data_IF_038277813897
#
_entry.id   IF_038277813897
#
_cell.length_a   1.000
_cell.length_b   1.000
_cell.length_c   1.000
_cell.angle_alpha   90.00
_cell.angle_beta   90.00
_cell.angle_gamma   90.00
#
_symmetry.space_group_name_H-M   'P 1'
#
loop_
_entity.id
_entity.type
_entity.pdbx_description
1 polymer ?
#
# COMPACT_ATOMS: atom_id res chain seq x y z
N UNK A 1 4.66 -19.40 -28.63
CA UNK A 1 4.36 -18.18 -27.24
C UNK A 1 5.91 -17.64 -27.00
N UNK A 2 5.78 -16.41 -27.29
CA UNK A 2 7.21 -15.15 -26.92
C UNK A 2 6.74 -14.97 -25.52
N UNK A 3 7.90 -14.90 -24.69
CA UNK A 3 8.22 -14.55 -23.40
C UNK A 3 8.63 -12.67 -23.76
N UNK A 4 7.87 -11.87 -23.24
CA UNK A 4 7.50 -10.81 -22.93
C UNK A 4 8.22 -10.18 -21.74
N UNK A 5 9.56 -9.87 -21.81
CA UNK A 5 9.44 -9.28 -20.30
C UNK A 5 10.18 -7.18 -20.76
N UNK A 6 9.94 -6.82 -19.35
CA UNK A 6 9.80 -5.10 -19.24
C UNK A 6 10.45 -4.98 -17.59
N UNK A 7 10.57 -3.44 -17.62
CA UNK A 7 10.63 -2.86 -16.03
C UNK A 7 9.51 -2.15 -16.19
N UNK A 8 9.07 -1.58 -14.72
CA UNK A 8 8.06 -0.77 -14.32
C UNK A 8 8.48 0.20 -13.30
N UNK A 9 8.60 1.26 -13.62
CA UNK A 9 9.24 2.54 -12.52
C UNK A 9 7.98 2.54 -11.62
N UNK A 10 8.23 2.24 -10.25
CA UNK A 10 6.80 2.76 -9.27
C UNK A 10 6.41 4.10 -9.19
N UNK A 11 5.26 4.44 -9.14
CA UNK A 11 4.98 5.88 -8.93
C UNK A 11 5.53 6.04 -7.64
N UNK A 12 5.85 4.99 -6.78
CA UNK A 12 6.37 5.48 -5.23
C UNK A 12 7.58 4.53 -5.05
N UNK A 13 8.71 5.45 -4.51
CA UNK A 13 9.46 4.08 -3.93
C UNK A 13 8.69 3.17 -2.67
N UNK A 14 9.17 1.80 -2.64
CA UNK A 14 8.04 0.87 -1.85
C UNK A 14 9.43 0.42 -1.28
N UNK A 15 9.78 0.34 0.24
CA UNK A 15 10.63 -0.31 0.88
C UNK A 15 10.29 -1.45 1.57
N UNK A 16 11.54 -2.25 1.00
CA UNK A 16 10.95 -3.63 1.01
C UNK A 16 12.29 -4.58 1.66
N UNK A 17 12.13 -5.43 2.61
CA UNK A 17 13.32 -6.27 3.35
C UNK A 17 14.38 -6.42 1.97
N UNK A 18 15.52 -6.95 2.44
CA UNK A 18 16.84 -7.13 1.52
C UNK A 18 16.95 -8.70 0.89
N UNK A 19 15.66 -9.35 2.04
CA UNK A 19 15.19 -10.81 1.85
C UNK A 19 14.07 -10.81 0.51
N UNK A 20 13.48 -9.80 0.06
CA UNK A 20 12.65 -10.21 -0.78
C UNK A 20 12.90 -9.56 -2.28
N UNK A 21 14.70 -8.67 -1.72
CA UNK A 21 15.22 -8.10 -3.15
C UNK A 21 15.96 -9.78 -4.16
N UNK A 22 15.70 -9.85 -5.35
CA UNK A 22 15.52 -10.68 -6.38
C UNK A 22 14.83 -11.78 -6.30
N UNK A 23 13.68 -11.87 -5.85
CA UNK A 23 12.79 -12.65 -5.21
C UNK A 23 11.17 -12.17 -6.77
N UNK A 24 10.94 -13.53 -7.86
CA UNK A 24 9.78 -13.15 -8.44
C UNK A 24 8.64 -14.09 -7.78
N UNK A 25 7.58 -12.75 -8.19
CA UNK A 25 6.23 -12.97 -7.59
C UNK A 25 5.21 -12.96 -8.97
N UNK A 26 4.73 -14.30 -9.16
CA UNK A 26 3.88 -14.23 -9.83
C UNK A 26 2.08 -13.84 -9.49
N UNK A 27 1.37 -13.33 -10.33
CA UNK A 27 0.32 -12.76 -10.27
C UNK A 27 -0.71 -12.55 -11.41
N UNK A 28 -1.60 -12.25 -11.57
CA UNK A 28 -2.76 -12.18 -12.58
C UNK A 28 -3.01 -10.86 -12.25
N UNK A 29 -2.74 -10.00 -13.70
CA UNK A 29 -3.15 -8.63 -13.80
C UNK A 29 -4.23 -8.72 -15.37
N UNK A 30 -5.38 -8.50 -15.04
CA UNK A 30 -6.35 -8.72 -15.88
C UNK A 30 -6.23 -9.39 -16.75
N UNK A 31 -6.59 -10.72 -15.88
CA UNK A 31 -6.64 -12.16 -16.17
C UNK A 31 -5.20 -12.49 -17.07
N UNK A 32 -4.51 -11.77 -16.81
CA UNK A 32 -2.54 -12.03 -17.80
C UNK A 32 -1.91 -12.71 -16.62
N UNK A 33 -1.35 -13.63 -16.45
CA UNK A 33 -0.45 -14.31 -16.24
C UNK A 33 0.47 -13.30 -16.35
N UNK A 34 1.21 -12.62 -15.15
CA UNK A 34 2.60 -11.73 -14.82
C UNK A 34 3.73 -12.00 -14.24
N UNK A 35 4.84 -11.92 -14.07
CA UNK A 35 5.60 -11.99 -12.94
C UNK A 35 6.00 -10.73 -12.88
N UNK A 36 6.15 -10.48 -11.66
CA UNK A 36 7.15 -9.34 -10.82
C UNK A 36 8.35 -9.13 -10.40
N UNK A 37 9.29 -8.77 -10.86
CA UNK A 37 10.60 -9.42 -10.55
C UNK A 37 11.37 -7.98 -9.41
N UNK A 38 12.02 -8.54 -8.37
CA UNK A 38 12.27 -7.42 -7.82
C UNK A 38 14.16 -6.98 -7.98
N UNK A 39 14.43 -6.02 -7.98
CA UNK A 39 15.96 -5.42 -8.52
C UNK A 39 16.69 -6.66 -7.50
N UNK A 40 17.78 -7.21 -7.71
CA UNK A 40 18.79 -7.80 -7.01
C UNK A 40 19.82 -6.48 -6.10
N UNK A 41 20.57 -7.29 -4.98
CA UNK A 41 21.50 -6.33 -4.15
C UNK A 41 22.45 -6.98 -4.95
N UNK A 42 23.51 -6.42 -5.43
CA UNK A 42 25.14 -6.32 -5.24
C UNK A 42 26.13 -5.67 -4.66
N UNK A 43 26.60 -6.02 -4.19
CA UNK A 43 27.61 -5.71 -2.90
C UNK A 43 28.85 -5.17 -3.74
N UNK A 44 29.05 -3.75 -3.97
CA UNK A 44 30.06 -3.16 -3.91
C UNK A 44 30.82 -3.00 -2.84
N UNK A 45 32.34 -2.76 -2.84
CA UNK A 45 33.39 -2.72 -1.99
C UNK A 45 32.83 -1.63 -1.03
N UNK A 46 31.82 -0.63 -1.24
CA UNK A 46 31.45 1.05 -0.35
C UNK A 46 29.84 0.22 0.23
N UNK A 47 29.28 0.23 -0.98
CA UNK A 47 27.57 0.49 -0.67
C UNK A 47 26.97 -0.58 -1.48
N UNK A 48 25.77 -1.69 -1.19
CA UNK A 48 24.80 -2.37 -1.78
C UNK A 48 24.19 -1.46 -2.80
N UNK A 49 24.43 -1.80 -4.56
CA UNK A 49 23.80 -1.53 -5.11
C UNK A 49 22.43 -2.32 -5.65
N UNK A 50 21.10 -1.72 -6.07
CA UNK A 50 20.17 -1.99 -6.54
C UNK A 50 19.98 -2.52 -8.10
N UNK A 51 20.34 -3.72 -8.75
CA UNK A 51 20.67 -3.60 -10.20
C UNK A 51 19.66 -4.18 -10.83
N UNK A 52 19.09 -4.50 -12.03
CA UNK A 52 18.20 -4.93 -12.55
C UNK A 52 18.18 -6.77 -11.66
N UNK A 53 16.61 -7.18 -11.91
CA UNK A 53 16.56 -8.55 -11.65
C UNK A 53 17.30 -9.29 -13.37
N UNK A 54 17.08 -10.64 -12.68
CA UNK A 54 17.90 -11.70 -13.75
C UNK A 54 16.99 -11.96 -15.07
N UNK A 55 16.65 -10.63 -16.38
CA UNK A 55 15.85 -10.77 -17.23
C UNK A 55 16.57 -12.26 -18.23
N UNK A 56 15.73 -13.08 -19.00
CA UNK A 56 15.83 -14.12 -19.39
C UNK A 56 15.86 -13.79 -21.00
N UNK A 57 15.08 -13.09 -21.89
CA UNK A 57 14.71 -13.07 -22.78
C UNK A 57 15.17 -11.72 -23.56
N UNK A 58 16.56 -10.96 -22.93
CA UNK A 58 16.50 -9.48 -23.59
C UNK A 58 17.93 -9.70 -23.44
N UNK A 59 18.88 -8.66 -24.26
CA UNK A 59 20.17 -8.03 -24.52
C UNK A 59 20.72 -9.23 -25.69
N UNK A 60 20.55 -9.20 -27.12
CA UNK A 60 21.30 -9.62 -27.97
C UNK A 60 21.84 -7.94 -28.64
N UNK A 61 21.45 -7.06 -28.37
CA UNK A 61 21.90 -5.57 -28.74
C UNK A 61 21.73 -4.61 -27.39
N UNK A 62 22.67 -3.69 -28.51
CA UNK A 62 23.59 -3.11 -27.43
C UNK A 62 22.59 -1.46 -27.02
N UNK A 63 21.42 -1.96 -27.49
CA UNK A 63 20.38 -0.15 -26.61
C UNK A 63 19.89 -0.35 -26.06
N UNK A 64 19.14 -1.63 -25.25
CA UNK A 64 18.50 -1.52 -24.02
C UNK A 64 19.62 -1.88 -22.74
N UNK A 65 20.35 -2.13 -23.08
CA UNK A 65 21.43 -2.62 -21.71
C UNK A 65 21.41 -0.94 -21.66
N UNK A 66 21.65 -0.20 -22.30
CA UNK A 66 21.92 0.85 -21.86
C UNK A 66 20.86 1.74 -21.33
N UNK A 67 19.83 1.34 -21.51
CA UNK A 67 18.73 2.32 -21.33
C UNK A 67 18.40 1.27 -19.85
N UNK A 68 18.42 0.31 -19.07
CA UNK A 68 18.36 -0.53 -17.95
C UNK A 68 19.83 0.33 -16.66
N UNK A 69 21.12 0.34 -17.66
CA UNK A 69 22.01 0.89 -16.91
C UNK A 69 21.39 2.40 -16.17
N UNK A 70 20.09 3.43 -17.03
CA UNK A 70 19.82 4.64 -16.50
C UNK A 70 18.63 3.97 -15.68
N UNK A 71 18.21 3.59 -15.13
CA UNK A 71 17.17 3.13 -14.64
C UNK A 71 17.46 2.98 -12.97
N UNK A 72 16.83 4.20 -12.23
CA UNK A 72 17.23 4.11 -10.81
C UNK A 72 16.22 2.94 -10.33
N UNK A 73 16.65 1.95 -10.42
CA UNK A 73 16.00 0.70 -9.56
C UNK A 73 15.75 0.62 -8.29
N UNK A 74 16.50 1.49 -7.50
CA UNK A 74 15.90 1.91 -5.68
C UNK A 74 17.38 2.48 -5.46
N UNK A 75 17.26 2.93 -4.12
CA UNK A 75 18.35 3.14 -3.47
C UNK A 75 18.85 2.35 -1.98
N UNK A 76 19.37 1.94 -1.16
CA UNK A 76 19.48 1.60 -0.20
C UNK A 76 19.43 2.11 0.88
N UNK A 77 18.42 1.79 2.14
CA UNK A 77 18.62 2.86 3.32
C UNK A 77 19.25 1.59 4.49
N UNK A 78 20.97 1.93 4.87
CA UNK A 78 21.22 1.07 6.07
C UNK A 78 22.69 2.14 6.34
N UNK A 79 22.62 2.23 7.36
CA UNK A 79 24.30 2.95 7.70
C UNK A 79 24.99 1.51 7.81
N UNK A 80 26.38 1.90 7.77
CA UNK A 80 27.38 0.97 8.09
C UNK A 80 27.36 0.74 9.36
N UNK A 81 27.19 -0.88 9.53
CA UNK A 81 27.46 -1.38 11.04
C UNK A 81 25.37 -1.82 11.84
N UNK A 82 24.83 -1.44 10.95
CA UNK A 82 23.45 -2.29 10.94
C UNK A 82 23.41 -3.78 10.85
N UNK A 83 22.25 -4.69 11.83
CA UNK A 83 21.90 -5.67 11.26
C UNK A 83 21.51 -6.34 9.85
N UNK A 84 22.09 -7.13 9.39
CA UNK A 84 21.23 -7.81 8.39
C UNK A 84 20.05 -7.34 8.04
N UNK A 85 19.75 -7.88 9.03
CA UNK A 85 17.95 -8.02 9.49
C UNK A 85 17.28 -6.83 9.13
N UNK A 86 17.82 -5.90 9.28
CA UNK A 86 17.11 -4.76 9.59
C UNK A 86 17.48 -3.64 8.80
N UNK A 87 18.08 -4.48 7.48
CA UNK A 87 18.31 -4.00 6.62
C UNK A 87 17.20 -3.45 5.33
N UNK A 88 16.88 -2.53 4.61
CA UNK A 88 15.82 -2.70 4.14
C UNK A 88 16.08 -1.57 2.87
N UNK A 89 15.47 -1.55 1.71
CA UNK A 89 15.78 -0.73 0.54
C UNK A 89 14.70 -0.58 -0.28
N UNK A 90 14.69 0.59 -0.75
CA UNK A 90 14.19 1.44 -1.24
C UNK A 90 13.92 0.85 -2.88
N UNK A 91 12.65 0.26 -3.56
CA UNK A 91 12.66 -0.11 -4.25
C UNK A 91 11.85 0.99 -5.26
N UNK A 92 12.56 1.55 -6.82
CA UNK A 92 11.74 2.43 -7.44
C UNK A 92 11.34 2.29 -8.77
N UNK A 93 12.07 0.77 -8.82
CA UNK A 93 11.91 0.00 -10.03
C UNK A 93 11.80 -2.01 -10.04
N UNK A 94 10.73 -2.38 -10.44
CA UNK A 94 10.44 -3.41 -10.77
C UNK A 94 10.29 -4.46 -12.02
N UNK A 95 11.23 -5.72 -12.50
CA UNK A 95 10.99 -6.06 -13.62
C UNK A 95 9.27 -6.50 -13.43
N UNK A 96 8.76 -6.68 -15.35
CA UNK A 96 7.47 -7.35 -15.64
C UNK A 96 8.12 -8.86 -16.14
N UNK A 97 7.14 -9.46 -16.38
CA UNK A 97 7.32 -10.35 -17.51
C UNK A 97 5.67 -11.22 -17.54
N UNK A 98 5.57 -11.81 -19.29
CA UNK A 98 4.34 -12.48 -19.07
C UNK A 98 4.66 -13.12 -20.62
N UNK A 99 3.72 -13.74 -20.85
CA UNK A 99 3.91 -14.83 -22.34
C UNK A 99 2.53 -13.96 -23.45
N UNK A 100 3.44 -13.60 -25.00
CA UNK A 100 2.31 -13.63 -25.61
C UNK A 100 2.21 -14.79 -26.86
N UNK A 101 1.71 -15.05 -27.39
CA UNK A 101 1.33 -15.64 -28.75
C UNK A 101 2.22 -14.47 -29.92
N UNK A 102 2.35 -15.89 -30.62
CA UNK A 102 3.62 -15.00 -31.73
C UNK A 102 2.19 -13.80 -32.30
N UNK A 103 3.35 -12.81 -33.17
CA UNK A 103 2.21 -11.83 -33.67
C UNK A 103 1.24 -10.97 -32.66
N UNK A 104 1.17 -11.51 -31.61
CA UNK A 104 0.03 -10.48 -30.68
C UNK A 104 1.13 -9.62 -29.53
N UNK A 105 2.21 -9.52 -29.49
CA UNK A 105 3.29 -8.99 -28.62
C UNK A 105 3.01 -7.52 -27.99
N UNK A 106 2.41 -6.97 -29.22
CA UNK A 106 2.51 -5.77 -29.16
C UNK A 106 1.10 -5.20 -28.21
N UNK A 107 -0.13 -6.50 -28.74
CA UNK A 107 -1.10 -6.03 -28.12
C UNK A 107 -1.33 -6.37 -26.36
N UNK A 108 -0.51 -7.34 -26.23
CA UNK A 108 -0.17 -8.22 -24.61
C UNK A 108 0.59 -7.05 -23.99
N UNK A 109 1.54 -6.09 -24.63
CA UNK A 109 2.20 -5.40 -23.95
C UNK A 109 1.33 -4.13 -23.59
N UNK A 110 0.70 -3.61 -24.34
CA UNK A 110 0.04 -2.56 -24.32
C UNK A 110 -1.27 -2.93 -23.57
N UNK A 111 -2.03 -3.93 -23.84
CA UNK A 111 -3.04 -4.09 -22.44
C UNK A 111 -2.60 -4.71 -21.13
N UNK A 112 -1.24 -4.93 -21.24
CA UNK A 112 -0.81 -4.74 -19.35
C UNK A 112 -0.27 -3.38 -18.89
N UNK A 113 0.24 -2.84 -19.72
CA UNK A 113 0.60 -1.31 -19.36
C UNK A 113 -0.83 -0.84 -19.02
N UNK A 114 -1.90 -0.72 -19.74
CA UNK A 114 -3.02 -0.58 -18.65
C UNK A 114 -3.85 -0.68 -17.72
N UNK A 115 -3.48 -2.17 -17.39
CA UNK A 115 -4.05 -2.81 -16.82
C UNK A 115 -3.40 -2.44 -15.37
N UNK A 116 -1.93 -2.40 -15.50
CA UNK A 116 -0.88 -2.27 -14.24
C UNK A 116 -1.21 -0.89 -13.68
N UNK A 117 -1.77 0.49 -14.59
CA UNK A 117 -1.61 1.86 -14.66
C UNK A 117 -3.52 1.65 -13.62
N UNK A 118 -4.08 0.46 -13.93
CA UNK A 118 -5.51 0.56 -12.91
C UNK A 118 -4.85 0.01 -11.81
N UNK A 119 -4.37 -1.26 -11.81
CA UNK A 119 -4.29 -2.38 -10.80
C UNK A 119 -2.63 -2.12 -9.62
N UNK A 120 -2.46 -1.18 -10.33
CA UNK A 120 -1.46 -1.17 -9.26
C UNK A 120 -1.66 0.03 -7.80
N UNK A 121 -2.33 0.95 -8.19
CA UNK A 121 -2.64 1.66 -6.82
C UNK A 121 -3.36 0.98 -5.67
N UNK A 122 -4.25 -0.20 -6.61
CA UNK A 122 -4.83 -1.14 -5.41
C UNK A 122 -3.45 -2.48 -4.42
N UNK A 123 -2.57 -2.35 -4.92
CA UNK A 123 -1.44 -3.03 -5.01
C UNK A 123 -0.64 -1.71 -3.78
N UNK A 124 -0.64 -0.51 -4.11
CA UNK A 124 0.28 0.19 -3.09
C UNK A 124 -0.85 0.67 -1.93
N UNK A 125 -2.20 0.54 -2.05
CA UNK A 125 -3.10 0.72 -0.77
C UNK A 125 -2.93 -0.44 0.15
N UNK A 126 -2.58 -1.74 -0.85
CA UNK A 126 -2.61 -2.93 0.19
C UNK A 126 -0.87 -3.11 0.57
N UNK A 127 -0.04 -2.70 0.03
CA UNK A 127 1.14 -2.49 0.97
C UNK A 127 1.17 -1.41 1.92
N UNK A 128 0.37 -0.13 1.64
CA UNK A 128 0.46 0.93 2.90
C UNK A 128 0.03 0.33 4.20
N UNK A 129 -1.51 -0.51 4.37
CA UNK A 129 -2.14 -1.19 4.74
C UNK A 129 -1.28 -2.15 5.37
N UNK A 130 -0.99 -3.22 4.75
CA UNK A 130 -0.01 -4.26 5.66
C UNK A 130 1.40 -3.75 6.41
N UNK A 131 2.55 -2.89 5.49
CA UNK A 131 3.07 -2.50 6.22
C UNK A 131 3.39 -0.75 6.92
N UNK A 132 2.12 -0.86 6.95
CA UNK A 132 2.31 0.94 7.42
C UNK A 132 3.33 1.61 7.09
N UNK A 133 3.52 1.71 5.77
CA UNK A 133 3.93 2.36 4.72
C UNK A 133 3.35 3.28 4.94
N UNK A 134 3.80 4.74 4.08
CA UNK A 134 2.73 5.88 4.13
C UNK A 134 3.70 6.53 2.19
N UNK A 135 3.18 6.03 1.67
CA UNK A 135 3.64 6.94 0.25
C UNK A 135 3.02 8.28 0.06
N UNK A 136 3.68 8.82 0.00
CA UNK A 136 3.39 10.69 0.41
C UNK A 136 1.94 10.85 -0.15
N UNK A 137 1.07 11.74 0.86
CA UNK A 137 0.12 12.54 0.63
C UNK A 137 -0.97 11.84 -0.79
N UNK A 138 -1.88 13.18 -0.51
CA UNK A 138 -2.81 12.74 -1.98
C UNK A 138 -2.32 13.43 -2.53
N UNK A 139 -1.36 12.79 -3.07
CA UNK A 139 -1.35 13.24 -5.13
C UNK A 139 -2.00 12.36 -5.55
N UNK A 140 -3.70 12.83 -5.56
CA UNK A 140 -4.28 13.35 -6.70
C UNK A 140 -4.06 14.38 -6.97
N UNK A 141 -2.56 14.61 -7.33
CA UNK A 141 -1.92 15.44 -8.05
C UNK A 141 -2.35 14.59 -9.23
N UNK A 142 -3.27 14.94 -9.66
CA UNK A 142 -2.78 14.77 -11.34
C UNK A 142 -1.97 14.72 -12.16
N UNK A 143 -1.37 13.49 -11.89
CA UNK A 143 -0.14 13.88 -12.62
C UNK A 143 -1.02 13.58 -14.13
N UNK A 144 -0.75 15.02 -14.83
CA UNK A 144 -1.41 14.78 -16.09
C UNK A 144 -0.45 14.12 -16.87
N UNK A 145 -0.11 12.92 -17.09
CA UNK A 145 0.45 12.14 -18.11
C UNK A 145 0.27 10.82 -17.77
N UNK A 146 -0.03 9.57 -18.54
CA UNK A 146 -0.02 8.48 -18.89
C UNK A 146 1.42 8.14 -18.07
N UNK A 147 1.74 7.32 -16.94
CA UNK A 147 2.72 7.13 -16.46
C UNK A 147 3.52 5.88 -16.61
N UNK A 148 4.75 5.22 -16.98
CA UNK A 148 5.24 4.09 -17.31
C UNK A 148 5.53 3.41 -17.80
N UNK A 149 6.14 2.40 -18.80
CA UNK A 149 7.23 1.78 -19.08
C UNK A 149 7.56 1.62 -20.31
N UNK A 150 9.01 0.95 -20.38
CA UNK A 150 9.33 1.26 -22.12
C UNK A 150 9.12 -0.27 -22.18
N UNK A 151 8.80 -0.65 -23.71
CA UNK A 151 9.85 -2.56 -24.18
C UNK A 151 10.38 -1.73 -24.99
N UNK A 152 11.59 -2.52 -25.51
CA UNK A 152 11.97 -2.63 -26.81
C UNK A 152 12.46 -4.08 -27.42
N UNK A 153 12.26 -4.06 -28.72
CA UNK A 153 12.78 -4.90 -29.63
C UNK A 153 13.06 -4.62 -30.77
N UNK A 154 15.16 -4.36 -30.93
CA UNK A 154 15.77 -3.90 -32.29
C UNK A 154 15.73 -4.96 -32.95
N UNK A 155 14.94 -5.36 -33.83
CA UNK A 155 14.60 -5.65 -35.27
C UNK A 155 13.41 -5.86 -35.32
N UNK A 156 12.63 -5.22 -35.11
CA UNK A 156 11.38 -5.07 -36.35
C UNK A 156 10.12 -4.83 -35.30
N UNK A 157 9.22 -4.41 -33.98
CA UNK A 157 9.51 -3.65 -32.88
C UNK A 157 8.80 -3.44 -32.44
N UNK A 158 8.49 -3.11 -30.82
CA UNK A 158 8.27 -2.63 -30.14
C UNK A 158 8.46 -1.73 -28.89
N UNK A 159 7.48 -0.47 -28.93
CA UNK A 159 8.37 0.29 -28.14
C UNK A 159 7.13 1.55 -27.52
N UNK A 160 7.33 2.03 -26.79
CA UNK A 160 6.89 2.96 -25.97
C UNK A 160 7.70 3.58 -24.73
N UNK A 161 8.67 4.88 -24.61
CA UNK A 161 8.97 5.64 -23.98
C UNK A 161 8.24 7.22 -23.57
N UNK A 162 7.92 7.46 -22.30
CA UNK A 162 7.92 8.67 -21.58
C UNK A 162 8.71 8.29 -20.17
N UNK A 163 9.22 9.22 -19.56
CA UNK A 163 9.78 8.97 -18.25
C UNK A 163 9.24 10.72 -17.14
N UNK A 164 8.66 10.86 -16.29
CA UNK A 164 9.40 11.59 -15.15
C UNK A 164 9.79 10.76 -14.06
N UNK A 165 10.75 11.28 -13.30
CA UNK A 165 11.82 10.66 -12.05
C UNK A 165 10.99 10.48 -10.88
N UNK A 166 11.14 10.07 -9.81
CA UNK A 166 10.38 9.34 -9.08
C UNK A 166 10.19 10.52 -8.17
N UNK A 167 8.39 11.14 -7.82
CA UNK A 167 8.57 11.72 -6.83
C UNK A 167 9.13 11.38 -5.66
N UNK A 168 10.11 12.10 -4.93
CA UNK A 168 11.08 11.55 -3.96
C UNK A 168 10.17 11.35 -3.33
N UNK A 169 9.99 10.13 -2.00
CA UNK A 169 9.27 10.01 -1.56
C UNK A 169 10.19 10.14 -0.03
N UNK A 170 9.65 10.93 1.12
CA UNK A 170 10.19 10.96 2.41
C UNK A 170 9.58 10.45 3.39
N UNK A 171 10.33 9.22 3.13
CA UNK A 171 9.41 8.16 4.67
C UNK A 171 10.84 8.62 5.60
N UNK A 172 9.75 9.32 6.23
CA UNK A 172 10.51 9.74 7.38
C UNK A 172 10.36 8.30 8.56
N UNK A 173 11.56 7.90 8.73
CA UNK A 173 11.70 6.81 9.73
C UNK A 173 11.14 7.39 10.87
N UNK A 174 10.06 6.66 11.89
CA UNK A 174 9.53 6.71 12.87
C UNK A 174 10.06 5.26 13.76
N UNK A 175 10.54 5.95 14.69
CA UNK A 175 10.80 4.93 15.75
C UNK A 175 9.81 3.93 16.93
N UNK A 176 8.33 5.20 16.60
CA UNK A 176 7.29 4.27 17.39
C UNK A 176 6.88 2.72 16.83
N UNK A 177 5.88 2.43 17.76
CA UNK A 177 5.49 1.04 17.94
C UNK A 177 4.12 0.90 16.98
N UNK A 178 4.25 1.94 16.09
CA UNK A 178 3.75 1.80 14.74
C UNK A 178 4.60 2.49 13.37
N UNK A 179 5.69 2.84 13.67
CA UNK A 179 6.88 2.57 12.40
C UNK A 179 6.46 1.42 11.44
N UNK A 180 6.59 1.69 10.61
CA UNK A 180 6.71 1.53 9.01
C UNK A 180 7.40 0.12 9.26
N UNK A 181 6.98 -0.83 8.80
CA UNK A 181 7.90 -2.49 8.63
C UNK A 181 8.84 -2.90 6.84
N UNK A 182 9.34 -3.25 7.12
CA UNK A 182 10.19 -3.47 5.53
C UNK A 182 8.65 -4.87 5.09
N UNK A 183 8.71 -4.34 3.84
CA UNK A 183 8.13 -5.32 2.82
C UNK A 183 8.86 -6.70 2.66
N UNK A 184 7.51 -7.80 3.32
CA UNK A 184 8.54 -9.28 2.94
C UNK A 184 8.32 -9.73 1.86
N UNK A 185 8.99 -10.98 1.53
CA UNK A 185 7.75 -11.40 0.38
C UNK A 185 6.24 -12.13 0.52
N UNK A 186 6.05 -12.51 2.40
CA UNK A 186 4.60 -13.17 2.30
C UNK A 186 4.00 -11.85 2.29
N UNK A 187 4.32 -10.74 2.93
CA UNK A 187 3.30 -9.35 2.83
C UNK A 187 2.96 -8.93 1.04
N UNK A 188 4.21 -9.19 0.20
CA UNK A 188 3.65 -8.79 -1.16
C UNK A 188 2.71 -9.76 -1.64
N UNK A 189 2.95 -10.81 -2.02
CA UNK A 189 2.05 -11.96 -2.46
C UNK A 189 0.58 -11.86 -1.92
N UNK A 190 0.94 -11.50 -0.26
CA UNK A 190 -0.93 -11.16 0.61
C UNK A 190 -1.22 -9.62 -0.82
N UNK A 191 -0.85 -8.50 -0.60
CA UNK A 191 -0.89 -7.48 -1.42
C UNK A 191 -1.11 -7.59 -3.06
N UNK A 192 -0.72 -8.66 -3.77
CA UNK A 192 -0.93 -8.77 -5.03
C UNK A 192 -2.09 -10.13 -4.88
N UNK A 193 -2.19 -10.44 -4.33
CA UNK A 193 -3.79 -11.47 -4.05
C UNK A 193 -4.89 -10.57 -3.89
N UNK A 194 -4.86 -9.86 -2.62
CA UNK A 194 -5.81 -9.03 -2.42
C UNK A 194 -6.07 -7.70 -3.41
N UNK A 195 -4.77 -7.69 -4.23
CA UNK A 195 -5.58 -6.39 -5.24
C UNK A 195 -6.13 -6.74 -5.90
N UNK A 196 -5.96 -8.21 -6.56
CA UNK A 196 -6.65 -8.96 -7.65
C UNK A 196 -8.07 -8.49 -7.26
N UNK A 197 -8.60 -8.89 -6.23
CA UNK A 197 -9.64 -8.63 -5.98
C UNK A 197 -10.56 -6.94 -5.77
N UNK A 198 -9.46 -5.71 -5.42
CA UNK A 198 -9.61 -5.14 -5.48
C UNK A 198 -9.45 -4.10 -3.92
N UNK A 199 -8.92 -2.95 -3.32
CA UNK A 199 -8.49 -2.14 -2.39
C UNK A 199 -8.71 -2.96 -1.35
N UNK A 200 -7.77 -2.58 -0.05
CA UNK A 200 -8.23 -2.54 1.39
C UNK A 200 -9.92 -2.06 1.96
N UNK A 201 -10.35 -2.85 2.55
CA UNK A 201 -11.59 -2.48 3.20
C UNK A 201 -11.24 -0.81 3.36
N UNK A 202 -12.27 0.05 3.44
CA UNK A 202 -12.12 2.13 3.38
C UNK A 202 -11.78 1.71 4.86
N UNK A 203 -11.78 1.05 5.53
CA UNK A 203 -11.74 1.59 7.61
C UNK A 203 -9.93 1.35 7.49
N UNK A 204 -9.49 0.59 7.00
CA UNK A 204 -8.40 0.70 6.53
C UNK A 204 -7.72 1.23 5.84
N UNK A 205 -8.06 2.10 4.83
CA UNK A 205 -7.77 3.10 4.22
C UNK A 205 -7.88 4.52 4.81
N UNK A 206 -9.09 4.59 5.59
CA UNK A 206 -9.22 5.60 6.37
C UNK A 206 -8.02 5.91 7.48
N UNK A 207 -7.69 5.13 8.42
CA UNK A 207 -6.60 4.78 9.15
C UNK A 207 -5.45 5.25 8.36
N UNK A 208 -4.96 4.62 7.27
CA UNK A 208 -3.94 4.85 6.38
C UNK A 208 -3.84 6.59 6.01
N UNK A 209 -4.77 6.84 5.39
CA UNK A 209 -5.19 8.34 5.05
C UNK A 209 -4.85 8.91 6.82
N UNK A 210 -5.39 8.48 7.91
CA UNK A 210 -5.44 9.53 9.17
C UNK A 210 -3.83 9.24 9.77
N UNK A 211 -3.09 8.56 9.17
CA UNK A 211 -1.28 8.31 9.83
C UNK A 211 -1.09 9.62 9.18
N UNK A 212 -1.23 9.34 7.37
CA UNK A 212 -0.77 10.32 6.74
C UNK A 212 -0.84 11.68 7.17
N UNK A 213 -2.18 12.12 7.61
CA UNK A 213 -2.53 13.40 8.08
C UNK A 213 -1.50 13.85 9.27
N UNK A 214 -1.77 12.31 10.22
CA UNK A 214 -0.87 12.75 11.46
C UNK A 214 0.23 13.27 11.20
N UNK A 215 1.38 12.29 10.44
CA UNK A 215 2.64 12.72 9.95
C UNK A 215 2.84 13.71 9.19
N UNK A 216 2.02 14.60 8.58
CA UNK A 216 1.87 15.31 7.71
C UNK A 216 1.80 16.78 8.51
N UNK A 217 1.45 16.36 10.34
CA UNK A 217 0.66 17.62 11.02
C UNK A 217 -0.34 18.14 10.99
N UNK A 218 -1.10 17.24 9.63
CA UNK A 218 -3.01 17.68 9.87
C UNK A 218 -3.42 16.76 10.36
N UNK A 219 -3.28 17.01 12.11
CA UNK A 219 -3.36 16.67 12.72
C UNK A 219 -4.90 16.34 13.38
N UNK A 220 -5.70 17.59 12.90
CA UNK A 220 -7.04 17.59 12.86
C UNK A 220 -7.98 16.42 11.62
N UNK A 221 -7.04 16.42 10.70
CA UNK A 221 -7.83 15.42 9.57
C UNK A 221 -7.42 13.94 10.35
N UNK A 222 -6.45 13.54 10.96
CA UNK A 222 -6.12 12.79 11.20
C UNK A 222 -7.27 12.46 12.27
N UNK A 223 -7.47 13.00 12.91
CA UNK A 223 -8.42 12.50 14.31
C UNK A 223 -9.67 12.35 13.54
N UNK A 224 -10.68 13.02 12.37
CA UNK A 224 -11.72 12.60 11.87
C UNK A 224 -11.70 11.82 11.18
N UNK A 225 -10.44 11.63 9.99
CA UNK A 225 -10.38 10.51 9.48
C UNK A 225 -10.35 9.20 10.36
N UNK A 226 -9.56 8.91 11.38
CA UNK A 226 -9.15 7.68 12.66
C UNK A 226 -10.94 7.96 13.25
N UNK A 227 -11.36 8.76 13.51
CA UNK A 227 -12.63 8.53 13.82
C UNK A 227 -14.24 7.72 13.04
N UNK A 228 -13.94 8.26 11.66
CA UNK A 228 -14.80 7.79 10.64
C UNK A 228 -14.31 5.86 10.25
N UNK A 229 -12.85 5.66 10.51
CA UNK A 229 -12.70 4.54 10.72
C UNK A 229 -13.15 4.25 11.18
N UNK A 230 -13.50 4.31 12.73
CA UNK A 230 -13.73 4.01 13.99
C UNK A 230 -15.45 4.04 13.84
N UNK A 231 -16.13 4.34 13.45
CA UNK A 231 -17.99 5.05 12.90
C UNK A 231 -17.92 3.48 11.94
N UNK A 232 -16.80 3.02 10.80
CA UNK A 232 -17.52 2.07 9.93
C UNK A 232 -17.41 0.65 10.64
N UNK A 233 -16.08 0.60 11.25
CA UNK A 233 -15.99 -0.59 11.61
C UNK A 233 -16.83 -1.02 13.21
N UNK A 234 -16.94 0.07 14.18
CA UNK A 234 -18.13 0.00 14.96
C UNK A 234 -19.47 -0.51 14.29
N UNK A 235 -20.04 -0.29 13.41
CA UNK A 235 -21.09 -0.57 12.51
C UNK A 235 -21.00 -1.90 12.05
N UNK A 236 -19.90 -2.56 11.48
CA UNK A 236 -19.70 -3.69 11.62
C UNK A 236 -19.44 -4.93 12.48
N UNK A 237 -19.02 -4.44 13.37
CA UNK A 237 -19.10 -4.79 14.59
C UNK A 237 -20.00 -5.76 15.43
N UNK A 238 -21.55 -4.68 15.48
CA UNK A 238 -22.63 -4.16 16.16
C UNK A 238 -23.17 -5.39 15.27
N UNK A 239 -23.32 -4.91 13.36
CA UNK A 239 -23.74 -5.99 12.83
C UNK A 239 -23.48 -7.46 13.45
N UNK A 240 -22.28 -7.93 12.97
CA UNK A 240 -22.07 -9.20 13.61
C UNK A 240 -22.53 -9.96 14.82
N UNK A 241 -22.65 -8.73 15.89
CA UNK A 241 -23.22 -8.96 17.18
C UNK A 241 -24.75 -9.35 17.20
N UNK A 242 -25.07 -8.67 16.19
CA UNK A 242 -26.33 -9.02 16.37
C UNK A 242 -27.29 -9.81 15.11
N UNK A 243 -26.03 -11.01 14.76
CA UNK A 243 -26.64 -11.55 13.55
C UNK A 243 -27.48 -13.19 13.34
N UNK A 244 -28.86 -12.68 13.14
CA UNK A 244 -29.51 -14.10 13.39
C UNK A 244 -30.52 -13.21 14.45
N UNK A 245 -30.43 -12.51 14.64
CA UNK A 245 -32.04 -11.46 15.37
C UNK A 245 -32.88 -11.45 14.14
N UNK A 246 -33.95 -11.30 14.40
CA UNK A 246 -35.06 -10.98 13.68
C UNK A 246 -34.75 -8.99 12.64
N UNK A 247 -35.04 -8.75 12.00
CA UNK A 247 -34.59 -7.31 11.23
C UNK A 247 -35.34 -6.42 12.03
N UNK A 248 -36.73 -6.49 12.56
CA UNK A 248 -37.25 -5.89 13.36
C UNK A 248 -36.71 -5.53 14.56
N UNK A 249 -36.10 -6.53 15.28
CA UNK A 249 -34.82 -6.14 16.80
C UNK A 249 -33.96 -5.63 16.11
N UNK A 250 -33.35 -5.76 15.38
CA UNK A 250 -31.97 -5.31 14.62
C UNK A 250 -32.48 -3.72 14.42
N UNK A 251 -33.15 -3.34 13.89
CA UNK A 251 -33.49 -2.00 13.40
C UNK A 251 -33.67 -1.33 14.36
N UNK A 252 -34.57 -1.89 15.44
CA UNK A 252 -35.26 -1.06 16.81
C UNK A 252 -33.93 -0.71 17.66
N UNK A 253 -32.50 -1.95 17.48
CA UNK A 253 -31.54 -2.02 18.77
C UNK A 253 -31.14 -0.66 17.69
N UNK A 254 -30.37 -0.71 17.13
CA UNK A 254 -29.74 0.59 15.83
C UNK A 254 -30.40 1.88 15.81
N UNK A 255 -31.63 1.85 15.92
CA UNK A 255 -31.92 3.37 15.36
C UNK A 255 -32.04 4.44 16.99
N UNK A 256 -31.33 3.82 18.07
CA UNK A 256 -31.57 4.32 18.76
C UNK A 256 -29.66 4.88 19.20
N UNK A 257 -28.99 4.00 18.40
CA UNK A 257 -27.39 3.95 18.74
C UNK A 257 -26.66 4.92 17.23
N UNK A 258 -27.02 5.77 16.52
CA UNK A 258 -26.45 6.01 15.19
C UNK A 258 -25.44 6.89 15.67
N UNK A 259 -25.03 7.51 16.72
CA UNK A 259 -24.00 8.68 17.07
C UNK A 259 -22.89 7.40 17.23
N UNK A 260 -21.79 7.97 16.51
CA UNK A 260 -20.60 6.97 17.42
C UNK A 260 -20.58 6.57 18.49
N UNK A 261 -20.82 7.61 19.56
CA UNK A 261 -20.79 7.53 21.14
C UNK A 261 -21.73 6.60 21.68
N UNK A 262 -22.79 6.62 20.86
CA UNK A 262 -23.66 5.55 21.23
C UNK A 262 -23.87 4.24 20.62
N UNK A 263 -23.66 3.98 19.64
CA UNK A 263 -22.49 3.19 18.72
C UNK A 263 -21.65 2.11 19.73
N UNK A 264 -20.77 3.26 20.23
CA UNK A 264 -19.55 2.18 21.26
C UNK A 264 -20.15 1.92 22.02
N UNK A 265 -20.91 2.46 22.66
CA UNK A 265 -21.38 2.17 23.87
C UNK A 265 -22.56 0.91 24.01
N UNK A 266 -23.14 0.81 22.88
CA UNK A 266 -24.02 -0.26 22.60
C UNK A 266 -23.27 -1.23 22.51
N UNK A 267 -22.16 -1.64 20.89
CA UNK A 267 -21.30 -2.23 21.12
C UNK A 267 -20.72 -2.94 22.20
N UNK A 268 -20.32 -2.28 23.54
CA UNK A 268 -19.70 -2.67 24.77
C UNK A 268 -20.77 -3.17 25.51
N UNK A 269 -21.76 -2.80 25.27
CA UNK A 269 -22.99 -3.81 26.43
C UNK A 269 -23.39 -5.34 25.54
N UNK A 270 -22.93 -5.58 24.31
CA UNK A 270 -23.15 -6.33 23.73
C UNK A 270 -22.12 -7.15 23.58
N UNK A 271 -21.16 -7.04 24.45
CA UNK A 271 -19.78 -7.54 25.07
C UNK A 271 -19.11 -7.16 23.92
N UNK A 272 -19.12 -7.12 22.70
CA UNK A 272 -17.76 -6.33 21.77
C UNK A 272 -16.63 -5.90 22.38
N UNK A 273 -15.52 -6.04 21.47
CA UNK A 273 -14.31 -5.39 21.81
C UNK A 273 -14.06 -3.90 22.10
N UNK A 274 -13.63 -2.86 22.47
CA UNK A 274 -13.54 -1.49 22.38
C UNK A 274 -12.28 -1.52 23.45
N UNK A 275 -11.32 -0.51 23.36
CA UNK A 275 -10.24 0.02 23.99
C UNK A 275 -10.87 0.93 25.16
N UNK A 276 -11.06 0.68 26.59
CA UNK A 276 -11.13 0.82 27.63
C UNK A 276 -11.54 2.81 27.60
N UNK A 277 -10.62 3.53 26.84
CA UNK A 277 -10.97 5.06 26.60
C UNK A 277 -11.43 5.19 25.96
N UNK A 278 -11.77 4.67 24.99
CA UNK A 278 -12.35 5.24 23.24
C UNK A 278 -13.11 6.72 23.12
N UNK A 279 -13.81 6.66 24.24
CA UNK A 279 -14.39 7.70 24.67
C UNK A 279 -13.32 9.04 24.44
N UNK A 280 -12.41 9.34 25.80
CA UNK A 280 -11.76 10.30 25.85
C UNK A 280 -10.64 10.49 24.59
N UNK A 281 -10.15 8.79 24.26
CA UNK A 281 -9.02 9.15 23.34
C UNK A 281 -9.04 9.42 22.32
N UNK A 282 -10.58 9.10 21.66
CA UNK A 282 -11.24 9.15 20.07
C UNK A 282 -12.29 10.03 20.10
N UNK A 283 -13.11 9.73 20.38
CA UNK A 283 -14.77 10.14 20.25
C UNK A 283 -14.95 11.62 20.71
N UNK A 284 -14.39 11.74 21.43
CA UNK A 284 -14.17 13.77 22.29
C UNK A 284 -13.68 14.35 21.30
N UNK A 285 -11.92 13.87 21.51
CA UNK A 285 -11.29 14.47 20.22
C UNK A 285 -11.57 15.02 19.09
N UNK A 286 -12.30 13.83 18.38
CA UNK A 286 -13.04 13.71 17.05
C UNK A 286 -14.20 14.40 17.01
N UNK A 287 -14.86 14.78 18.13
CA UNK A 287 -16.31 15.64 17.96
C UNK A 287 -15.64 16.96 18.27
N UNK A 288 -14.72 17.09 18.91
CA UNK A 288 -14.33 18.81 18.90
C UNK A 288 -13.68 19.29 17.56
N UNK A 289 -12.70 18.18 17.20
CA UNK A 289 -12.29 18.34 15.83
C UNK A 289 -13.27 19.03 14.93
N UNK A 290 -14.16 18.37 14.57
CA UNK A 290 -15.53 17.99 13.63
C UNK A 290 -16.30 19.79 13.75
N UNK A 291 -16.36 19.40 15.32
CA UNK A 291 -17.60 20.11 15.60
C UNK A 291 -16.96 22.34 15.74
N UNK A 292 -16.25 21.64 16.25
CA UNK A 292 -15.49 23.01 17.09
C UNK A 292 -14.54 23.65 16.31
N UNK A 293 -13.38 22.98 15.00
CA UNK A 293 -12.46 23.14 15.00
C UNK A 293 -11.22 23.32 15.49
N UNK A 294 -11.19 22.41 16.68
CA UNK A 294 -10.05 22.05 17.67
C UNK A 294 -9.22 21.48 16.48
N UNK A 295 -8.00 21.81 17.25
CA UNK A 295 -6.65 21.28 16.39
C UNK A 295 -5.86 20.62 18.07
N UNK A 296 -6.21 19.18 18.01
CA UNK A 296 -5.22 18.28 18.22
C UNK A 296 -3.76 18.32 18.51
N UNK A 297 -3.40 17.96 19.47
CA UNK A 297 -1.70 17.89 19.84
C UNK A 297 -1.29 16.59 19.22
N UNK A 298 -0.23 16.85 19.05
CA UNK A 298 0.79 15.18 18.07
C UNK A 298 -0.02 14.14 18.52
N UNK A 299 0.71 14.29 20.51
CA UNK A 299 0.01 12.87 21.14
C UNK A 299 -1.49 12.63 20.83
N UNK A 300 -2.55 13.55 21.25
CA UNK A 300 -4.14 13.41 21.25
C UNK A 300 -4.31 12.84 20.04
N UNK A 301 -3.77 13.27 18.81
CA UNK A 301 -3.74 12.64 17.43
C UNK A 301 -2.90 11.33 17.39
N UNK A 302 -2.10 10.77 17.66
CA UNK A 302 -1.74 9.71 17.39
C UNK A 302 -2.35 8.60 18.35
N UNK A 303 -2.94 9.36 20.01
CA UNK A 303 -4.06 8.28 20.71
C UNK A 303 -4.81 8.04 20.04
N UNK A 304 -5.58 9.26 19.12
CA UNK A 304 -6.96 8.38 18.65
C UNK A 304 -6.82 7.41 17.20
N UNK A 305 -5.26 7.85 16.95
CA UNK A 305 -5.29 6.61 15.46
C UNK A 305 -5.04 5.50 16.29
N UNK A 306 -4.41 5.18 16.63
CA UNK A 306 -3.92 4.30 17.82
C UNK A 306 -5.62 3.24 18.16
N UNK A 307 -6.52 4.06 18.71
CA UNK A 307 -7.52 3.66 19.25
C UNK A 307 -8.71 3.14 17.31
N UNK A 308 -8.25 3.95 17.00
CA UNK A 308 -9.05 3.64 15.33
C UNK A 308 -8.63 2.30 14.94
N UNK A 309 -7.01 1.99 14.67
CA UNK A 309 -6.23 0.85 14.61
C UNK A 309 -6.91 -0.24 15.23
N UNK A 310 -7.18 -0.34 16.47
CA UNK A 310 -7.14 -1.49 17.82
C UNK A 310 -8.92 -1.75 17.05
N UNK A 311 -9.53 -1.05 16.89
CA UNK A 311 -11.57 -1.07 16.37
C UNK A 311 -11.21 -1.66 15.50
N UNK A 312 -10.78 -0.95 14.14
CA UNK A 312 -10.60 -1.46 12.52
C UNK A 312 -10.13 -2.66 12.57
N UNK A 313 -9.06 -3.24 13.32
CA UNK A 313 -8.48 -4.66 13.47
C UNK A 313 -9.02 -5.67 14.09
N UNK A 314 -10.29 -5.16 14.95
CA UNK A 314 -11.23 -6.37 15.65
C UNK A 314 -12.09 -6.25 14.54
N UNK A 315 -12.39 -5.67 13.92
CA UNK A 315 -13.36 -5.77 12.60
C UNK A 315 -13.08 -6.53 11.23
N UNK A 316 -11.74 -5.94 10.99
CA UNK A 316 -11.12 -6.11 9.79
C UNK A 316 -9.69 -6.99 10.30
N UNK A 317 -9.79 -7.89 10.41
CA UNK A 317 -7.88 -8.47 11.36
C UNK A 317 -7.07 -8.44 10.08
N UNK A 318 -5.93 -7.57 10.23
CA UNK A 318 -4.76 -7.72 9.06
C UNK A 318 -4.57 -9.38 8.61
N UNK A 319 -4.22 -9.95 10.13
CA UNK A 319 -4.11 -11.28 9.74
C UNK A 319 -4.69 -11.91 9.14
N UNK A 320 -5.79 -11.71 8.73
CA UNK A 320 -6.86 -12.14 7.69
C UNK A 320 -6.50 -12.06 5.71
N UNK A 321 -5.94 -10.93 5.68
CA UNK A 321 -5.00 -10.51 4.30
C UNK A 321 -3.80 -11.05 3.74
N UNK A 322 -3.28 -11.26 5.34
CA UNK A 322 -1.64 -12.04 5.05
C UNK A 322 -1.53 -13.43 5.20
#
# INVERSE_FOLDING_TARGET
MTLLETYFELPHTVGVAFTTLGTDFTCDVDRMPVTIRFPRAEHTRNWPLLVPPAFVNVFSDDGLSKLLDKVEWGSESGTSGDDPATKHAWVSAVGLATEAADGQEQEVADRLIDAMDEWWPNVCDWIEVLTRQVHSGPSKTLILGPHHPVWARTDGAVERLYRQGPASITVRRNNGPDAPTALGAHEFEAALRNAAVGPPPLEWLLVRDARLAHENASRRVAVIDAGTATELAISKLLKDQVAGLPDVVVEQLLAGHRMLGASAKLLKKLGGTSPENTTKDLIEPRNKAAHQGWVPSAKESYTALMVAVEIVDAAYPLSSFV
#
